data_IF_554849617453
#
_entry.id   IF_554849617453
#
_cell.length_a   1.000
_cell.length_b   1.000
_cell.length_c   1.000
_cell.angle_alpha   90.00
_cell.angle_beta   90.00
_cell.angle_gamma   90.00
#
_symmetry.space_group_name_H-M   'P 1'
#
loop_
_entity.id
_entity.type
_entity.pdbx_description
1 polymer ?
#
# COMPACT_ATOMS: atom_id res chain seq x y z
N UNK A 1 -5.76 -28.07 31.07
CA UNK A 1 -5.92 -26.27 30.52
C UNK A 1 -4.55 -25.96 31.24
N UNK A 2 -2.97 -25.50 30.67
CA UNK A 2 -2.15 -24.93 31.41
C UNK A 2 -2.11 -23.68 30.88
N UNK A 3 -2.24 -22.61 32.08
CA UNK A 3 -2.20 -21.38 32.33
C UNK A 3 -1.05 -20.93 32.06
N UNK A 4 -1.50 -20.28 30.36
CA UNK A 4 -0.37 -19.21 30.15
C UNK A 4 -0.28 -18.24 30.95
N UNK A 5 0.26 -18.09 31.94
CA UNK A 5 0.38 -16.76 32.86
C UNK A 5 0.77 -15.68 32.45
N UNK A 6 0.50 -14.60 32.43
CA UNK A 6 0.85 -13.08 31.55
C UNK A 6 2.08 -12.31 31.81
N UNK A 7 3.54 -13.23 31.57
CA UNK A 7 4.21 -12.74 31.84
C UNK A 7 5.49 -13.31 30.95
N UNK A 8 6.05 -12.50 29.87
CA UNK A 8 7.06 -12.85 28.91
C UNK A 8 8.32 -13.32 29.48
N UNK A 9 8.40 -12.77 30.88
CA UNK A 9 9.68 -13.13 31.83
C UNK A 9 10.52 -14.17 31.50
N UNK A 10 11.62 -14.75 30.23
CA UNK A 10 12.22 -15.08 30.06
C UNK A 10 12.16 -15.89 28.59
N UNK A 11 11.71 -15.44 27.96
CA UNK A 11 10.83 -16.32 26.45
C UNK A 11 11.95 -15.22 25.69
N UNK A 12 13.35 -16.45 25.05
CA UNK A 12 13.57 -15.48 24.15
C UNK A 12 13.95 -16.97 22.78
N UNK A 13 14.21 -15.94 21.75
CA UNK A 13 14.56 -16.98 20.46
C UNK A 13 15.94 -16.73 20.16
N UNK A 14 16.42 -18.39 20.45
CA UNK A 14 17.90 -18.83 20.03
C UNK A 14 18.33 -18.72 18.40
N UNK A 15 19.62 -18.97 18.17
CA UNK A 15 19.46 -18.40 16.59
C UNK A 15 19.28 -19.67 15.69
N UNK A 16 18.85 -20.83 16.38
CA UNK A 16 18.65 -22.01 15.30
C UNK A 16 16.68 -21.30 15.61
N UNK A 17 16.25 -21.15 16.42
CA UNK A 17 14.75 -20.75 16.25
C UNK A 17 14.44 -19.28 15.33
N UNK A 18 15.47 -18.24 15.43
CA UNK A 18 15.74 -17.45 14.43
C UNK A 18 15.71 -17.75 13.28
N UNK A 19 16.53 -19.31 12.66
CA UNK A 19 17.24 -19.62 11.48
C UNK A 19 15.55 -20.03 11.11
N UNK A 20 15.09 -21.06 11.49
CA UNK A 20 13.39 -21.53 11.38
C UNK A 20 12.54 -20.12 10.71
N UNK A 21 12.51 -19.48 11.94
CA UNK A 21 11.63 -18.69 11.57
C UNK A 21 11.64 -17.69 10.28
N UNK A 22 13.22 -17.14 10.07
CA UNK A 22 13.93 -16.65 8.74
C UNK A 22 13.50 -17.60 7.20
N UNK A 23 13.74 -18.73 7.65
CA UNK A 23 13.57 -20.13 6.24
C UNK A 23 11.82 -19.88 6.44
N UNK A 24 11.17 -19.66 7.13
CA UNK A 24 9.04 -19.98 7.40
C UNK A 24 8.91 -18.60 6.37
N UNK A 25 9.48 -16.98 6.89
CA UNK A 25 9.36 -16.26 6.22
C UNK A 25 9.80 -15.61 4.86
N UNK A 26 10.86 -16.34 4.18
CA UNK A 26 11.69 -16.97 2.82
C UNK A 26 10.55 -17.50 1.98
N UNK A 27 9.86 -18.33 2.82
CA UNK A 27 8.81 -19.27 1.73
C UNK A 27 8.16 -18.53 1.16
N UNK A 28 7.19 -17.68 2.49
CA UNK A 28 6.33 -16.82 2.28
C UNK A 28 6.27 -15.72 1.55
N UNK A 29 7.68 -14.88 1.18
CA UNK A 29 8.32 -14.86 0.40
C UNK A 29 8.16 -14.67 -0.77
N UNK A 30 8.42 -15.57 -0.96
CA UNK A 30 8.62 -16.68 -2.36
C UNK A 30 7.29 -16.58 -2.85
N UNK A 31 6.28 -16.88 -2.05
CA UNK A 31 4.75 -17.07 -2.29
C UNK A 31 4.43 -15.61 -3.07
N UNK A 32 3.68 -14.87 -1.79
CA UNK A 32 3.93 -13.44 -2.16
C UNK A 32 4.06 -12.67 -3.08
N UNK A 33 5.26 -13.08 -3.80
CA UNK A 33 6.20 -12.72 -4.91
C UNK A 33 5.36 -13.18 -6.01
N UNK A 34 5.32 -14.21 -6.28
CA UNK A 34 4.35 -14.98 -7.07
C UNK A 34 3.20 -15.07 -7.38
N UNK A 35 2.09 -14.83 -5.90
CA UNK A 35 0.94 -14.21 -6.14
C UNK A 35 0.76 -13.24 -6.83
N UNK A 36 1.73 -12.02 -6.62
CA UNK A 36 1.61 -10.66 -7.18
C UNK A 36 1.46 -10.64 -8.74
N UNK A 37 2.09 -11.38 -9.56
CA UNK A 37 1.86 -12.30 -10.79
C UNK A 37 0.64 -12.83 -11.45
N UNK A 38 0.27 -13.46 -10.27
CA UNK A 38 -0.90 -14.45 -10.29
C UNK A 38 -2.31 -12.98 -10.48
N UNK A 39 -2.01 -12.35 -9.84
CA UNK A 39 -3.05 -11.09 -9.53
C UNK A 39 -3.77 -11.31 -8.32
N UNK A 40 -3.67 -12.53 -7.38
CA UNK A 40 -4.16 -12.65 -5.93
C UNK A 40 -3.76 -12.06 -4.79
N UNK A 41 -4.06 -11.10 -5.22
CA UNK A 41 -3.85 -9.64 -4.15
C UNK A 41 -4.35 -10.28 -2.98
N UNK A 42 -5.33 -10.72 -2.66
CA UNK A 42 -6.28 -11.33 -1.34
C UNK A 42 -4.87 -11.78 -0.66
N UNK A 43 -4.79 -12.63 -1.25
CA UNK A 43 -3.62 -13.93 -0.55
C UNK A 43 -2.19 -13.00 -0.63
N UNK A 44 -2.13 -12.16 -1.32
CA UNK A 44 -0.48 -11.24 -1.06
C UNK A 44 -1.01 -10.24 0.31
N UNK A 45 -2.09 -9.73 0.72
CA UNK A 45 -1.98 -9.15 1.78
C UNK A 45 -2.00 -9.94 2.71
N UNK A 46 -2.37 -11.09 3.39
CA UNK A 46 -2.77 -11.82 4.22
C UNK A 46 -1.35 -12.27 4.26
N UNK A 47 -0.38 -12.95 3.52
CA UNK A 47 0.96 -13.33 3.53
C UNK A 47 1.85 -12.11 3.93
N UNK A 48 1.56 -10.53 3.72
CA UNK A 48 2.25 -9.94 4.05
C UNK A 48 2.27 -9.39 5.62
N UNK A 49 1.06 -9.13 5.64
CA UNK A 49 0.19 -8.97 7.21
C UNK A 49 1.15 -10.04 8.48
N UNK A 50 1.47 -11.64 7.71
CA UNK A 50 2.07 -12.45 8.51
C UNK A 50 3.25 -12.50 9.01
N UNK A 51 3.87 -12.18 7.35
CA UNK A 51 5.28 -11.67 7.37
C UNK A 51 5.54 -10.79 8.70
N UNK A 52 4.44 -9.51 8.47
CA UNK A 52 5.05 -8.23 9.56
C UNK A 52 4.86 -8.62 10.73
N UNK A 53 3.84 -9.42 10.96
CA UNK A 53 3.56 -10.07 12.24
C UNK A 53 5.15 -10.56 12.71
N UNK A 54 5.58 -11.71 11.71
CA UNK A 54 6.67 -12.25 11.71
C UNK A 54 8.00 -11.50 12.54
N UNK A 55 8.29 -10.18 11.17
CA UNK A 55 9.09 -9.11 11.80
C UNK A 55 9.13 -8.80 13.13
N UNK A 56 8.06 -8.07 13.62
CA UNK A 56 7.25 -7.57 14.89
C UNK A 56 7.89 -8.56 16.18
N UNK A 57 7.87 -9.79 15.57
CA UNK A 57 8.06 -11.00 16.63
C UNK A 57 9.28 -11.37 16.73
N UNK A 58 10.31 -11.18 15.86
CA UNK A 58 11.71 -11.54 15.96
C UNK A 58 12.39 -10.48 16.75
N UNK A 59 11.98 -9.56 16.40
CA UNK A 59 12.75 -8.09 16.77
C UNK A 59 12.50 -8.03 18.28
N UNK A 60 11.22 -8.54 18.39
CA UNK A 60 10.99 -8.33 20.52
C UNK A 60 11.65 -8.97 21.12
N UNK A 61 11.63 -10.49 20.51
CA UNK A 61 12.21 -11.90 21.54
C UNK A 61 13.45 -12.58 20.76
N UNK A 62 13.95 -11.95 19.69
CA UNK A 62 15.53 -13.07 19.44
C UNK A 62 16.65 -12.39 20.76
N UNK A 63 17.37 -13.70 20.78
CA UNK A 63 18.31 -12.76 22.07
C UNK A 63 19.58 -12.13 21.77
N UNK A 64 20.10 -12.29 20.19
CA UNK A 64 20.63 -11.38 19.46
C UNK A 64 20.18 -10.18 18.71
N UNK A 65 21.13 -9.11 18.64
CA UNK A 65 20.92 -7.87 18.05
C UNK A 65 20.95 -7.90 16.36
N UNK A 66 21.80 -8.47 16.20
CA UNK A 66 21.89 -9.06 15.08
C UNK A 66 20.81 -9.95 14.34
N UNK A 67 20.11 -10.87 14.72
CA UNK A 67 18.72 -11.61 14.55
C UNK A 67 17.24 -10.72 14.78
N UNK A 68 17.42 -9.60 15.48
CA UNK A 68 17.06 -8.39 15.55
C UNK A 68 16.12 -7.37 14.66
N UNK A 69 17.43 -7.36 13.88
CA UNK A 69 17.63 -6.60 12.99
C UNK A 69 17.84 -6.74 11.62
N UNK A 70 17.84 -8.15 11.48
CA UNK A 70 17.83 -9.07 10.00
C UNK A 70 16.77 -8.60 9.29
N UNK A 71 15.45 -9.10 9.78
CA UNK A 71 14.67 -8.60 9.05
C UNK A 71 13.75 -7.40 8.85
N UNK A 72 13.87 -5.96 10.07
CA UNK A 72 13.88 -4.78 9.69
C UNK A 72 14.38 -4.24 8.72
N UNK A 73 15.35 -4.58 8.44
CA UNK A 73 15.78 -3.77 6.90
C UNK A 73 14.95 -4.15 5.64
N UNK A 74 13.89 -4.82 6.01
CA UNK A 74 13.01 -5.04 4.65
C UNK A 74 11.37 -4.42 5.02
N UNK A 75 11.19 -3.99 6.03
CA UNK A 75 10.17 -2.86 5.90
C UNK A 75 9.62 -1.72 5.04
N UNK A 76 10.36 -1.16 4.29
CA UNK A 76 10.16 -0.44 3.54
C UNK A 76 9.48 -1.86 1.93
N UNK A 77 9.96 -2.59 1.97
CA UNK A 77 9.53 -3.15 0.98
C UNK A 77 7.75 -4.34 0.93
N UNK A 78 7.99 -4.55 2.54
CA UNK A 78 7.00 -5.63 2.39
C UNK A 78 5.39 -4.23 3.11
N UNK A 79 5.51 -3.16 3.46
CA UNK A 79 4.97 -1.96 3.43
C UNK A 79 4.11 -1.68 2.02
N UNK A 80 5.56 -1.53 0.77
CA UNK A 80 4.89 -1.31 -0.40
C UNK A 80 4.28 -2.20 -0.85
N UNK A 81 4.56 -3.99 -0.57
CA UNK A 81 3.65 -4.70 -1.22
C UNK A 81 2.33 -5.14 -0.72
N UNK A 82 2.09 -4.59 0.86
CA UNK A 82 1.18 -4.83 1.01
C UNK A 82 -0.08 -3.52 0.71
N UNK A 83 0.72 -2.01 0.69
CA UNK A 83 -0.09 -1.41 0.01
C UNK A 83 -0.64 -1.38 -1.15
N UNK A 84 0.51 -1.71 -2.32
CA UNK A 84 0.00 -1.89 -3.55
C UNK A 84 -0.88 -3.19 -3.87
N UNK A 85 -0.93 -4.07 -3.09
CA UNK A 85 -2.17 -5.39 -3.21
C UNK A 85 -3.74 -4.46 -2.61
N UNK A 86 -3.30 -4.03 -1.65
CA UNK A 86 -4.47 -3.48 -1.37
C UNK A 86 -4.95 -2.44 -2.36
N UNK A 87 -4.09 -1.96 -3.01
CA UNK A 87 -4.67 -0.61 -3.67
C UNK A 87 -4.92 -1.32 -5.19
N UNK A 88 -4.70 -2.61 -5.52
CA UNK A 88 -5.31 -3.27 -6.41
C UNK A 88 -6.40 -3.67 -6.81
N UNK A 89 -6.49 -4.34 -5.44
CA UNK A 89 -8.10 -4.94 -4.87
C UNK A 89 -8.93 -3.96 -5.09
N UNK A 90 -8.97 -2.62 -4.39
CA UNK A 90 -9.13 -1.09 -4.27
C UNK A 90 -9.91 -0.86 -5.99
N UNK A 91 -8.91 -1.05 -7.13
CA UNK A 91 -9.39 -0.85 -8.55
C UNK A 91 -10.19 -1.45 -9.11
N UNK A 92 -9.58 -2.92 -8.60
CA UNK A 92 -10.58 -4.01 -9.52
C UNK A 92 -12.15 -3.84 -8.77
N UNK A 93 -12.72 -3.37 -7.31
CA UNK A 93 -13.54 -2.90 -6.87
C UNK A 93 -14.53 -2.01 -7.64
N UNK A 94 -13.76 -1.31 -8.92
CA UNK A 94 -13.63 0.00 -9.14
C UNK A 94 -13.62 1.84 -8.19
N UNK A 95 -12.87 1.27 -7.14
CA UNK A 95 -13.11 2.24 -5.64
C UNK A 95 -11.51 2.66 -6.29
N UNK A 96 -11.05 3.97 -7.02
CA UNK A 96 -10.00 4.88 -7.27
C UNK A 96 -9.60 5.64 -6.23
N UNK A 97 -10.83 5.85 -5.70
CA UNK A 97 -10.59 7.41 -4.69
C UNK A 97 -10.03 6.29 -3.18
N UNK A 98 -10.69 5.05 -2.65
CA UNK A 98 -10.08 4.23 -1.94
C UNK A 98 -8.43 3.62 -2.25
N UNK A 99 -8.31 4.11 -3.88
CA UNK A 99 -7.04 3.18 -3.88
C UNK A 99 -5.72 4.24 -3.74
N UNK A 100 -5.99 5.72 -4.45
CA UNK A 100 -5.40 6.65 -4.80
C UNK A 100 -5.16 6.98 -2.49
N UNK A 101 -5.84 7.15 -1.86
CA UNK A 101 -5.96 7.04 -0.59
C UNK A 101 -5.25 5.79 0.20
N UNK A 102 -5.38 4.51 0.05
CA UNK A 102 -3.90 3.42 0.39
C UNK A 102 -2.77 3.93 -0.36
N UNK A 103 -2.37 3.80 -1.06
CA UNK A 103 -1.22 4.58 -1.76
C UNK A 103 -0.37 5.31 -1.09
N UNK A 104 -1.25 6.22 -0.73
CA UNK A 104 -0.81 8.14 0.09
C UNK A 104 -0.13 7.34 1.43
N UNK A 105 -1.03 6.67 1.95
CA UNK A 105 -0.87 6.32 3.52
C UNK A 105 -0.01 5.10 3.68
N UNK A 106 0.01 4.25 2.51
CA UNK A 106 1.10 3.22 2.44
C UNK A 106 2.44 4.44 2.22
N UNK A 107 2.91 5.39 1.88
CA UNK A 107 3.92 5.86 1.42
C UNK A 107 4.42 6.99 2.78
N UNK A 108 3.17 7.63 3.08
CA UNK A 108 3.47 7.98 4.38
C UNK A 108 3.88 7.11 5.56
N UNK A 109 3.56 5.79 5.89
CA UNK A 109 3.90 5.08 6.24
C UNK A 109 5.60 4.43 6.50
N UNK A 110 5.84 4.65 5.15
CA UNK A 110 6.92 4.09 4.48
C UNK A 110 8.27 5.21 5.00
N UNK A 111 7.61 6.48 4.29
CA UNK A 111 8.57 7.83 4.93
C UNK A 111 8.67 8.22 5.96
N UNK A 112 7.88 7.82 7.46
CA UNK A 112 7.70 7.82 8.64
C UNK A 112 8.27 6.89 9.27
N UNK A 113 8.29 5.59 8.74
CA UNK A 113 8.88 4.00 9.22
C UNK A 113 10.56 4.79 10.09
N UNK A 114 10.77 4.37 11.39
CA UNK A 114 12.02 4.44 12.06
C UNK A 114 13.22 3.63 10.91
N UNK A 115 13.93 4.54 10.64
CA UNK A 115 15.49 3.86 10.05
C UNK A 115 16.24 3.14 10.94
N UNK A 116 16.70 2.11 10.11
CA UNK A 116 17.57 1.02 10.62
C UNK A 116 18.50 1.18 9.58
N UNK A 117 19.82 0.92 10.61
CA UNK A 117 21.05 1.28 9.80
C UNK A 117 21.69 0.25 9.21
N UNK A 118 21.25 0.10 7.97
CA UNK A 118 21.52 -0.97 6.94
C UNK A 118 21.62 -0.14 5.31
N UNK A 119 22.03 -0.18 4.83
CA UNK A 119 22.15 0.37 3.14
C UNK A 119 20.94 -0.32 2.81
N UNK A 120 20.70 -1.72 2.96
CA UNK A 120 19.62 -2.15 2.11
C UNK A 120 17.96 -1.60 2.06
N UNK A 121 17.87 -1.01 3.63
CA UNK A 121 16.94 -0.27 4.28
C UNK A 121 16.91 0.90 3.14
N UNK A 122 17.43 1.75 3.05
CA UNK A 122 17.72 3.35 2.34
C UNK A 122 17.72 2.69 1.05
N UNK A 123 18.09 1.62 0.28
CA UNK A 123 17.82 1.69 -1.32
C UNK A 123 16.74 0.97 -1.55
N UNK A 124 15.98 0.00 -0.72
CA UNK A 124 14.28 -0.34 -0.56
C UNK A 124 13.68 0.77 -0.12
N UNK A 125 13.88 1.83 0.53
CA UNK A 125 12.85 2.57 1.13
C UNK A 125 12.82 3.93 -0.67
N UNK A 126 13.57 4.37 -0.77
CA UNK A 126 13.80 5.07 -2.11
C UNK A 126 12.91 4.78 -3.27
N UNK A 127 13.44 3.02 -3.32
CA UNK A 127 12.69 2.05 -4.41
C UNK A 127 11.12 1.99 -3.95
N UNK A 128 10.48 2.20 -2.87
CA UNK A 128 9.12 1.51 -2.56
C UNK A 128 8.52 3.29 -2.94
N UNK A 129 9.27 3.91 -2.21
CA UNK A 129 8.31 5.46 -2.82
C UNK A 129 8.45 5.62 -4.23
N UNK A 130 9.36 5.53 -4.55
CA UNK A 130 9.38 5.76 -6.45
C UNK A 130 8.16 5.02 -7.45
N UNK A 131 7.75 3.55 -6.48
CA UNK A 131 7.02 2.86 -6.93
C UNK A 131 5.62 2.97 -6.80
N UNK A 132 5.50 3.73 -5.48
CA UNK A 132 3.85 4.36 -5.49
C UNK A 132 3.61 5.47 -6.16
N UNK A 133 4.75 6.43 -6.05
CA UNK A 133 4.47 7.54 -6.88
C UNK A 133 4.39 7.03 -8.16
N UNK A 134 4.74 6.33 -9.09
CA UNK A 134 4.03 5.87 -10.31
C UNK A 134 3.20 5.29 -10.24
N UNK A 135 2.80 4.71 -9.07
CA UNK A 135 1.21 3.47 -9.25
C UNK A 135 0.26 5.12 -8.65
N UNK A 136 0.44 5.97 -8.30
CA UNK A 136 -0.25 7.03 -8.05
C UNK A 136 -0.77 8.14 -8.95
N UNK A 137 -0.04 7.83 -9.95
CA UNK A 137 -0.15 8.65 -11.39
C UNK A 137 -0.79 7.85 -12.15
N UNK A 138 -0.37 6.11 -12.23
CA UNK A 138 -1.11 5.99 -12.79
C UNK A 138 -3.03 4.98 -12.93
N UNK A 139 -3.14 5.51 -10.92
CA UNK A 139 -4.34 5.32 -10.98
C UNK A 139 -5.36 6.70 -10.77
N UNK A 140 -4.29 8.05 -11.26
CA UNK A 140 -5.02 9.11 -11.23
C UNK A 140 -5.14 9.08 -13.03
N UNK A 141 -4.46 8.61 -13.85
CA UNK A 141 -4.77 8.49 -15.38
C UNK A 141 -6.16 7.60 -15.95
N UNK A 142 -6.14 6.68 -14.83
CA UNK A 142 -7.14 5.39 -15.15
C UNK A 142 -8.43 5.59 -14.43
N UNK A 143 -8.49 6.44 -13.27
CA UNK A 143 -9.86 7.11 -12.78
C UNK A 143 -10.50 7.61 -14.04
N UNK A 144 -12.24 6.87 -14.00
CA UNK A 144 -13.27 8.05 -14.91
C UNK A 144 -13.18 9.28 -14.12
N UNK A 145 -13.55 10.34 -14.82
CA UNK A 145 -14.17 11.49 -14.65
C UNK A 145 -15.48 11.27 -14.11
N UNK A 146 -15.50 11.93 -12.69
CA UNK A 146 -16.81 12.31 -12.16
C UNK A 146 -17.73 12.57 -13.04
N UNK A 147 -19.20 12.78 -13.06
CA UNK A 147 -20.22 14.05 -13.30
C UNK A 147 -19.72 15.09 -14.03
N UNK A 148 -19.47 15.65 -12.87
CA UNK A 148 -18.48 17.09 -12.47
C UNK A 148 -17.45 17.52 -13.41
N UNK A 149 -16.75 16.41 -13.37
CA UNK A 149 -15.53 16.86 -14.13
C UNK A 149 -15.32 15.89 -15.83
N UNK A 150 -16.54 15.76 -15.87
CA UNK A 150 -17.36 15.18 -17.34
C UNK A 150 -17.75 16.43 -18.10
N UNK A 151 -18.69 16.81 -17.34
CA UNK A 151 -19.37 18.41 -17.46
C UNK A 151 -18.16 19.71 -17.91
N UNK A 152 -17.37 19.81 -17.35
CA UNK A 152 -16.16 20.68 -17.20
C UNK A 152 -15.33 20.58 -18.17
N UNK A 153 -15.04 19.49 -18.52
CA UNK A 153 -14.67 18.98 -19.75
C UNK A 153 -15.11 18.87 -20.89
N UNK A 154 -16.36 18.87 -21.37
CA UNK A 154 -17.55 19.11 -22.13
C UNK A 154 -17.52 20.55 -22.05
N UNK A 155 -17.66 21.32 -21.15
CA UNK A 155 -17.90 22.98 -21.17
C UNK A 155 -16.05 23.23 -21.70
N UNK A 156 -15.64 23.00 -21.65
CA UNK A 156 -14.26 23.63 -22.02
C UNK A 156 -14.18 23.06 -23.78
N UNK A 157 -14.37 21.71 -24.15
CA UNK A 157 -14.15 21.55 -25.20
C UNK A 157 -15.55 22.67 -26.39
N UNK A 158 -17.03 22.55 -25.16
CA UNK A 158 -17.82 22.99 -26.50
C UNK A 158 -17.15 24.86 -26.77
N UNK A 159 -16.41 25.69 -25.14
CA UNK A 159 -15.74 26.73 -25.30
C UNK A 159 -14.85 26.91 -26.58
N UNK A 160 -14.02 25.91 -26.89
CA UNK A 160 -12.82 25.94 -27.13
C UNK A 160 -13.17 25.38 -28.92
N UNK A 161 -13.90 25.15 -29.08
CA UNK A 161 -15.25 25.02 -30.41
C UNK A 161 -16.14 25.69 -30.74
N UNK A 162 -16.30 26.86 -30.17
CA UNK A 162 -16.98 27.95 -30.37
C UNK A 162 -18.43 28.02 -29.94
N UNK A 163 -18.89 26.68 -29.75
CA UNK A 163 -20.34 26.20 -29.25
C UNK A 163 -20.92 26.57 -27.79
N UNK A 164 -21.58 28.37 -28.33
CA UNK A 164 -21.42 28.82 -27.32
C UNK A 164 -22.67 28.32 -26.92
N UNK A 165 -23.98 27.85 -27.87
CA UNK A 165 -24.95 27.31 -27.11
C UNK A 165 -25.17 26.26 -26.14
N UNK A 166 -24.06 25.09 -26.34
CA UNK A 166 -23.67 23.91 -25.74
C UNK A 166 -23.23 24.19 -24.39
N UNK A 167 -22.28 25.66 -24.51
CA UNK A 167 -21.34 25.73 -23.35
C UNK A 167 -22.39 26.61 -22.20
N UNK A 168 -23.32 27.33 -22.77
CA UNK A 168 -24.44 28.54 -22.01
C UNK A 168 -24.83 26.75 -20.72
N UNK A 169 -25.28 25.33 -21.91
CA UNK A 169 -26.23 24.26 -21.78
C UNK A 169 -25.66 23.54 -20.01
N UNK A 170 -24.34 23.38 -20.58
CA UNK A 170 -23.25 22.18 -19.67
C UNK A 170 -22.81 23.45 -18.34
N UNK A 171 -22.92 25.08 -18.71
CA UNK A 171 -22.73 25.67 -17.20
C UNK A 171 -23.96 25.84 -16.32
N UNK A 172 -25.28 25.71 -17.17
CA UNK A 172 -26.52 25.41 -16.01
C UNK A 172 -26.43 23.64 -15.83
N UNK A 173 -26.00 23.22 -16.41
CA UNK A 173 -26.07 21.43 -15.87
C UNK A 173 -24.74 21.60 -14.86
N UNK A 174 -23.87 21.72 -15.23
CA UNK A 174 -22.49 21.96 -13.64
C UNK A 174 -23.06 22.70 -12.38
N UNK A 175 -23.65 23.72 -12.99
CA UNK A 175 -24.34 24.85 -11.43
C UNK A 175 -25.71 23.86 -10.74
N UNK A 176 -26.43 23.16 -11.93
CA UNK A 176 -27.47 22.32 -10.61
C UNK A 176 -27.01 20.97 -10.31
N UNK A 177 -26.39 20.40 -10.96
CA UNK A 177 -24.97 19.30 -10.06
C UNK A 177 -24.60 19.79 -8.33
N UNK A 178 -23.77 20.98 -8.31
CA UNK A 178 -23.38 21.73 -7.32
C UNK A 178 -24.17 22.14 -6.53
N UNK A 179 -25.37 22.91 -6.92
CA UNK A 179 -26.56 22.96 -6.20
C UNK A 179 -27.59 21.65 -5.30
N UNK A 180 -27.62 20.44 -5.94
CA UNK A 180 -28.41 19.44 -5.59
C UNK A 180 -27.07 18.59 -4.95
N UNK A 181 -25.90 18.85 -4.59
CA UNK A 181 -25.06 18.15 -3.64
C UNK A 181 -24.84 18.54 -2.12
N UNK A 182 -25.63 19.48 -1.83
CA UNK A 182 -25.94 20.46 -0.58
C UNK A 182 -27.27 19.28 0.44
#
# INVERSE_FOLDING_TARGET
>A
LRDHGARDEGFALDEAACRELFDEGSRLYKRYAFLIQLHDYRRVVRDTERNMALFRFVNRYAESEEDRDNLERWWPYILRINGVARAMISIGDQDYDGALAIVQRTRARIGTWPEVEAEEFFIERERSEAALDELEQEILQKKPLSQQEQLERWLQEAVDSEDFEKAALLRDELKKLREGED
#
